data_IF_061659779872
#
_entry.id   IF_061659779872
#
_cell.length_a   1.000
_cell.length_b   1.000
_cell.length_c   1.000
_cell.angle_alpha   90.00
_cell.angle_beta   90.00
_cell.angle_gamma   90.00
#
_symmetry.space_group_name_H-M   'P 1'
#
loop_
_entity.id
_entity.type
_entity.pdbx_description
1 polymer ?
#
# COMPACT_ATOMS: atom_id res chain seq x y z
N UNK A 1 27.23 -6.18 -14.82
CA UNK A 1 25.60 -7.11 -14.98
C UNK A 1 24.54 -6.21 -14.01
N UNK A 2 23.22 -6.03 -14.67
CA UNK A 2 22.00 -5.25 -13.75
C UNK A 2 21.42 -6.85 -13.54
N UNK A 3 21.11 -5.98 -12.40
CA UNK A 3 19.80 -7.45 -11.29
C UNK A 3 18.93 -6.21 -11.23
N UNK A 4 17.45 -6.83 -11.20
CA UNK A 4 16.19 -6.49 -10.97
C UNK A 4 15.82 -6.98 -9.60
N UNK A 5 15.68 -6.02 -8.53
CA UNK A 5 15.13 -6.40 -7.50
C UNK A 5 13.54 -6.33 -7.42
N UNK A 6 12.73 -6.78 -7.29
CA UNK A 6 11.10 -6.86 -7.56
C UNK A 6 10.60 -7.70 -6.25
N UNK A 7 9.19 -7.33 -5.93
CA UNK A 7 8.49 -7.16 -4.68
C UNK A 7 6.84 -7.05 -5.14
N UNK A 8 6.48 -8.01 -4.99
CA UNK A 8 5.01 -8.11 -5.70
C UNK A 8 4.00 -8.37 -4.43
N UNK A 9 3.04 -7.54 -4.22
CA UNK A 9 2.12 -7.92 -2.82
C UNK A 9 0.81 -8.01 -2.90
N UNK A 10 0.11 -8.64 -2.63
CA UNK A 10 -1.80 -9.07 -2.97
C UNK A 10 -2.19 -9.12 -1.01
N UNK A 11 -3.23 -8.72 -1.30
CA UNK A 11 -4.09 -8.71 0.40
C UNK A 11 -4.62 -10.10 0.45
N UNK A 12 -4.42 -11.22 1.27
CA UNK A 12 -5.16 -12.42 1.61
C UNK A 12 -6.50 -12.88 1.75
N UNK A 13 -7.73 -11.29 1.54
CA UNK A 13 -8.66 -10.81 1.88
C UNK A 13 -8.92 -9.60 2.14
N UNK A 14 -10.42 -8.88 2.49
CA UNK A 14 -10.92 -7.74 2.76
C UNK A 14 -9.96 -7.33 3.72
N UNK A 15 -9.98 -5.91 3.92
CA UNK A 15 -9.40 -5.14 5.23
C UNK A 15 -10.67 -3.68 5.48
N UNK A 16 -10.95 -3.75 6.56
CA UNK A 16 -11.65 -3.06 6.97
C UNK A 16 -10.72 -0.98 7.38
N UNK A 17 -11.30 -0.86 6.81
CA UNK A 17 -10.68 0.98 6.79
C UNK A 17 -11.48 1.94 7.20
N UNK A 18 -11.11 2.10 8.71
CA UNK A 18 -11.41 3.45 9.15
C UNK A 18 -12.08 4.49 8.56
N UNK A 19 -12.97 5.03 8.56
CA UNK A 19 -13.08 6.73 7.91
C UNK A 19 -12.25 7.75 8.44
N UNK A 20 -12.23 8.42 7.29
CA UNK A 20 -11.46 9.69 7.23
C UNK A 20 -9.94 9.57 7.57
N UNK A 21 -9.54 8.73 7.66
CA UNK A 21 -8.05 8.67 7.95
C UNK A 21 -7.23 7.97 6.78
N UNK A 22 -5.83 8.01 6.87
CA UNK A 22 -5.12 7.41 6.00
C UNK A 22 -4.29 5.87 6.47
N UNK A 23 -5.15 5.00 5.68
CA UNK A 23 -4.32 3.40 6.56
C UNK A 23 -3.35 3.06 6.11
N UNK A 24 -2.92 2.59 6.51
CA UNK A 24 -1.30 1.68 6.04
C UNK A 24 -1.87 0.14 5.45
N UNK A 25 -2.19 -0.09 4.17
CA UNK A 25 -2.58 -1.45 3.72
C UNK A 25 -1.66 -2.61 4.13
N UNK A 26 -2.40 -3.35 4.77
CA UNK A 26 -1.47 -4.57 5.15
C UNK A 26 -1.31 -5.73 4.00
N UNK A 27 -0.60 -6.44 3.65
CA UNK A 27 0.16 -7.21 2.70
C UNK A 27 0.51 -8.67 4.07
N UNK A 28 -0.24 -9.92 3.67
CA UNK A 28 0.15 -11.14 4.51
C UNK A 28 1.03 -11.60 4.08
N UNK A 29 2.52 -12.17 5.15
CA UNK A 29 3.53 -12.18 4.40
C UNK A 29 3.41 -13.90 3.79
N UNK A 30 2.09 -14.24 4.08
CA UNK A 30 2.00 -16.05 3.41
C UNK A 30 1.19 -15.72 1.42
N UNK A 31 0.45 -13.99 1.07
CA UNK A 31 0.08 -13.80 0.51
C UNK A 31 0.68 -13.21 -1.12
N UNK A 32 2.07 -13.27 -0.67
CA UNK A 32 3.25 -12.51 -1.49
C UNK A 32 3.00 -13.13 -3.23
N UNK A 33 2.90 -12.86 -4.04
CA UNK A 33 2.86 -13.15 -5.07
C UNK A 33 4.10 -12.82 -5.96
N UNK A 34 5.21 -12.28 -5.28
CA UNK A 34 6.58 -12.54 -5.83
C UNK A 34 7.45 -11.72 -5.23
N UNK A 35 8.27 -12.12 -4.05
CA UNK A 35 9.45 -11.29 -3.18
C UNK A 35 10.44 -12.06 -3.33
N UNK A 36 11.36 -12.46 -3.91
CA UNK A 36 12.43 -13.58 -3.90
C UNK A 36 13.62 -12.50 -3.33
N UNK A 37 13.47 -11.54 -3.41
CA UNK A 37 14.72 -10.80 -2.82
C UNK A 37 14.58 -10.68 -1.27
N UNK A 38 13.27 -10.97 -0.29
CA UNK A 38 12.62 -10.53 0.94
C UNK A 38 12.63 -9.35 0.96
N UNK A 39 12.26 -8.26 0.17
CA UNK A 39 11.65 -6.88 0.20
C UNK A 39 10.61 -6.58 0.98
N UNK A 40 10.04 -7.84 1.74
CA UNK A 40 8.84 -7.66 2.44
C UNK A 40 9.31 -8.91 3.79
N UNK A 41 10.10 -8.53 4.49
CA UNK A 41 10.41 -9.83 5.76
C UNK A 41 9.26 -9.42 6.47
N UNK A 42 8.76 -10.12 7.41
CA UNK A 42 8.23 -10.60 8.88
C UNK A 42 9.61 -9.72 9.85
N UNK A 43 10.45 -10.09 9.80
CA UNK A 43 11.10 -9.99 10.94
C UNK A 43 11.75 -8.04 10.26
N UNK A 44 11.03 -7.15 10.84
CA UNK A 44 11.44 -5.91 10.15
C UNK A 44 12.98 -5.55 10.42
N UNK A 45 13.89 -5.18 9.58
CA UNK A 45 15.11 -4.39 9.53
C UNK A 45 15.65 -3.15 10.31
N UNK A 46 14.81 -2.72 10.66
CA UNK A 46 14.87 -1.57 11.67
C UNK A 46 15.12 -2.28 13.14
N UNK A 47 14.28 -3.22 13.58
CA UNK A 47 13.71 -3.55 15.25
C UNK A 47 14.00 -4.76 15.58
N UNK A 48 14.87 -5.52 14.25
CA UNK A 48 15.17 -6.91 14.76
C UNK A 48 13.58 -7.91 15.03
N UNK A 49 12.70 -7.24 15.07
CA UNK A 49 10.97 -7.49 16.17
C UNK A 49 10.47 -8.31 14.76
N UNK A 50 9.83 -9.69 15.37
CA UNK A 50 8.85 -10.11 13.98
C UNK A 50 7.67 -10.08 14.21
N UNK A 51 7.46 -9.44 13.28
CA UNK A 51 5.66 -8.87 13.07
C UNK A 51 4.47 -10.14 12.62
N UNK A 52 3.40 -9.56 12.95
CA UNK A 52 2.01 -11.09 12.40
C UNK A 52 1.55 -9.95 11.41
N UNK A 53 0.93 -10.62 10.01
CA UNK A 53 0.37 -10.28 9.41
C UNK A 53 -0.67 -9.27 9.66
N UNK A 54 -1.35 -9.20 10.60
CA UNK A 54 -2.19 -8.35 11.77
C UNK A 54 -1.56 -6.98 12.36
N UNK A 55 0.00 -7.00 12.21
CA UNK A 55 0.81 -5.91 12.51
C UNK A 55 0.74 -4.57 11.19
N UNK A 56 0.37 -3.53 11.57
CA UNK A 56 0.62 -2.24 10.54
C UNK A 56 2.00 -2.22 9.82
N UNK A 57 2.92 -2.98 10.34
CA UNK A 57 4.27 -3.09 9.61
C UNK A 57 4.12 -3.77 8.71
N UNK A 58 3.23 -5.15 8.57
CA UNK A 58 2.99 -5.81 7.73
C UNK A 58 2.75 -5.35 6.36
N UNK A 59 2.30 -3.60 5.92
CA UNK A 59 2.55 -3.08 4.76
C UNK A 59 3.50 -2.80 4.28
N UNK A 60 4.97 -2.72 5.00
CA UNK A 60 6.25 -2.05 4.36
C UNK A 60 7.15 -2.92 3.65
N UNK A 61 7.48 -2.77 2.54
CA UNK A 61 8.38 -3.03 1.74
C UNK A 61 9.75 -2.24 2.39
N UNK A 62 10.74 -3.36 2.25
CA UNK A 62 12.04 -2.54 2.23
C UNK A 62 13.24 -2.36 1.69
N UNK A 63 12.88 -1.38 1.06
CA UNK A 63 14.62 -1.40 -0.26
C UNK A 63 16.19 -1.83 0.55
N UNK A 64 16.53 -2.53 -0.16
CA UNK A 64 18.27 -2.58 -0.04
C UNK A 64 18.92 -1.95 -0.38
N UNK A 65 18.85 -1.31 -1.60
CA UNK A 65 19.76 -0.36 -1.89
C UNK A 65 19.51 1.04 -2.62
N UNK A 66 20.18 1.90 -2.22
CA UNK A 66 19.64 3.16 -3.28
C UNK A 66 19.42 3.06 -4.72
N UNK A 67 18.50 3.32 -5.13
CA UNK A 67 17.83 2.89 -6.49
C UNK A 67 16.67 3.89 -6.68
N UNK A 68 16.29 4.42 -8.29
CA UNK A 68 15.27 4.49 -8.91
C UNK A 68 14.39 3.57 -8.93
N UNK A 69 13.39 3.33 -8.08
CA UNK A 69 12.43 2.62 -8.28
C UNK A 69 10.84 2.52 -8.62
N UNK A 70 10.36 2.13 -9.53
CA UNK A 70 9.14 1.96 -9.79
C UNK A 70 8.14 1.41 -8.81
N UNK A 71 6.65 2.50 -8.70
CA UNK A 71 5.75 1.91 -7.87
C UNK A 71 4.83 1.53 -8.08
N UNK A 72 4.06 0.18 -8.55
CA UNK A 72 2.75 0.34 -8.71
C UNK A 72 1.47 -0.18 -7.74
N UNK A 73 0.47 -0.05 -7.78
CA UNK A 73 -0.34 -0.22 -6.77
C UNK A 73 -2.16 -0.28 -7.27
N UNK A 74 -3.15 -1.29 -6.85
CA UNK A 74 -3.91 -1.45 -6.91
C UNK A 74 -5.00 -1.37 -6.39
N UNK A 75 -5.94 -0.58 -5.50
CA UNK A 75 -7.02 -0.77 -4.58
C UNK A 75 -8.27 -1.12 -5.51
N UNK A 76 -9.44 -1.87 -4.72
CA UNK A 76 -10.41 -2.35 -5.20
C UNK A 76 -11.64 -1.78 -3.75
N UNK A 77 -12.42 -1.29 -3.59
CA UNK A 77 -13.23 -0.92 -2.54
C UNK A 77 -14.98 -1.49 -2.65
N UNK A 78 -15.20 -1.97 -2.01
CA UNK A 78 -16.73 -2.61 -1.89
C UNK A 78 -17.93 -1.78 -2.92
N UNK A 79 -18.94 -2.08 -3.22
CA UNK A 79 -19.94 -1.10 -3.88
C UNK A 79 -20.32 -0.48 -3.22
N UNK A 80 -20.35 0.94 -3.05
CA UNK A 80 -20.91 2.33 -2.21
C UNK A 80 -22.98 1.94 -2.19
N UNK A 81 -23.47 0.83 -2.89
CA UNK A 81 -24.66 0.53 -2.32
C UNK A 81 -24.50 -0.42 -1.36
N UNK A 82 -23.89 -1.22 -1.22
CA UNK A 82 -23.54 -1.87 0.41
C UNK A 82 -23.54 -0.67 1.47
N UNK A 83 -24.08 0.75 1.45
CA UNK A 83 -24.09 1.87 2.48
C UNK A 83 -25.29 2.23 2.20
N UNK A 84 -25.65 2.70 3.30
CA UNK A 84 -26.95 3.84 3.74
C UNK A 84 -26.37 5.34 2.74
N UNK A 85 -27.71 5.72 2.11
CA UNK A 85 -26.65 6.66 1.18
C UNK A 85 -26.19 8.37 2.32
N UNK A 86 -26.35 8.12 3.07
CA UNK A 86 -25.92 9.37 4.12
C UNK A 86 -24.55 9.00 4.42
N UNK A 87 -24.30 7.61 4.43
CA UNK A 87 -22.78 7.28 4.74
C UNK A 87 -21.70 6.69 3.72
N UNK A 88 -22.14 7.29 2.32
CA UNK A 88 -21.47 6.65 1.09
C UNK A 88 -20.39 8.03 1.01
N UNK A 89 -19.27 7.59 0.29
CA UNK A 89 -17.89 7.94 0.32
C UNK A 89 -18.27 9.16 -0.88
N UNK A 90 -17.66 10.54 -1.04
CA UNK A 90 -17.40 11.35 -1.99
C UNK A 90 -15.82 11.15 -2.26
N UNK A 91 -15.12 11.00 -2.08
CA UNK A 91 -14.31 10.60 -2.31
C UNK A 91 -13.08 9.06 -1.95
N UNK A 92 -12.45 8.84 -2.54
CA UNK A 92 -11.67 7.55 -1.83
C UNK A 92 -10.24 7.98 -2.45
N UNK A 93 -9.21 7.94 -1.68
CA UNK A 93 -7.70 8.25 -1.82
C UNK A 93 -6.51 7.16 -2.12
N UNK A 94 -5.25 6.66 -2.95
CA UNK A 94 -4.88 6.48 -1.92
C UNK A 94 -3.41 7.16 -2.76
N UNK A 95 -1.92 6.47 -1.72
CA UNK A 95 -0.46 7.35 -2.22
C UNK A 95 0.05 6.32 -1.60
N UNK A 96 1.84 6.56 -2.45
CA UNK A 96 2.74 5.76 -1.94
C UNK A 96 3.25 6.90 -0.56
N UNK A 97 4.09 6.22 0.07
CA UNK A 97 4.71 6.99 1.42
C UNK A 97 6.04 6.45 1.29
N UNK A 98 7.05 7.39 1.13
CA UNK A 98 8.30 7.20 1.66
C UNK A 98 8.04 7.04 3.50
N UNK A 99 8.98 6.23 3.78
CA UNK A 99 8.92 5.93 5.81
C UNK A 99 7.49 6.54 6.64
N UNK A 100 6.09 5.62 6.41
CA UNK A 100 4.84 5.35 6.90
C UNK A 100 5.52 5.31 8.22
N UNK A 101 6.11 5.25 8.62
CA UNK A 101 6.26 4.91 10.53
C UNK A 101 6.57 6.26 10.73
N UNK A 102 7.22 7.25 10.17
CA UNK A 102 7.28 8.74 10.81
C UNK A 102 6.56 10.11 10.07
N UNK A 103 5.41 9.36 9.73
CA UNK A 103 4.29 10.23 9.09
C UNK A 103 3.88 11.84 10.06
N UNK A 104 4.55 12.17 10.89
CA UNK A 104 4.41 13.40 11.76
C UNK A 104 5.25 14.33 11.87
N UNK A 105 6.39 13.57 11.08
CA UNK A 105 8.14 14.75 11.02
C UNK A 105 9.06 14.92 9.63
N UNK A 106 7.43 15.05 8.67
CA UNK A 106 7.90 14.98 7.51
C UNK A 106 8.12 13.78 6.71
N UNK A 107 7.18 12.91 6.59
CA UNK A 107 7.39 11.99 5.81
C UNK A 107 7.26 12.32 4.17
N UNK A 108 7.61 11.70 3.18
CA UNK A 108 7.69 11.91 1.87
C UNK A 108 7.22 11.33 1.08
N UNK A 109 5.61 12.14 1.25
CA UNK A 109 4.29 11.75 0.80
C UNK A 109 4.36 12.11 -1.26
N UNK A 110 4.66 10.49 -2.00
CA UNK A 110 4.11 11.09 -3.13
C UNK A 110 2.89 10.97 -3.75
N UNK A 111 2.44 11.38 -4.98
CA UNK A 111 1.16 12.19 -5.18
C UNK A 111 0.13 11.13 -4.64
N UNK A 112 -0.70 12.05 -4.12
CA UNK A 112 -1.89 11.59 -3.53
C UNK A 112 -2.94 11.36 -4.90
N UNK A 113 -3.55 10.13 -5.27
CA UNK A 113 -4.35 10.21 -6.02
C UNK A 113 -5.56 10.44 -5.50
N UNK A 114 -6.64 11.40 -5.69
CA UNK A 114 -8.18 11.34 -5.45
C UNK A 114 -9.05 10.79 -6.65
N UNK A 115 -10.10 10.03 -6.35
CA UNK A 115 -11.02 9.32 -6.96
C UNK A 115 -12.51 9.70 -6.24
N UNK A 116 -13.65 9.79 -7.32
CA UNK A 116 -15.05 9.42 -6.82
C UNK A 116 -15.22 8.08 -7.15
N UNK A 117 -15.62 7.46 -5.70
CA UNK A 117 -16.28 6.23 -6.13
C UNK A 117 -17.02 5.93 -7.20
N UNK A 118 -17.23 4.70 -7.77
CA UNK A 118 -18.27 4.24 -8.94
C UNK A 118 -19.67 4.12 -8.52
N UNK A 119 -20.57 4.94 -9.28
CA UNK A 119 -22.23 5.16 -9.23
C UNK A 119 -22.55 3.68 -7.88
N UNK A 120 -23.63 4.06 -7.14
CA UNK A 120 -24.04 2.37 -6.61
C UNK A 120 -24.30 1.32 -7.65
N UNK A 121 -24.27 0.21 -7.12
CA UNK A 121 -25.25 -0.76 -8.07
C UNK A 121 -24.52 -0.95 -9.20
N UNK A 122 -23.23 0.08 -9.41
CA UNK A 122 -22.27 -0.41 -10.54
C UNK A 122 -20.86 -1.25 -10.54
N UNK A 123 -20.75 -2.13 -9.24
CA UNK A 123 -19.69 -2.47 -8.29
C UNK A 123 -18.74 -1.86 -7.49
N UNK A 124 -17.78 -2.62 -7.46
CA UNK A 124 -16.43 -2.20 -6.37
C UNK A 124 -16.00 -0.96 -7.29
N UNK A 125 -15.24 -0.07 -6.32
CA UNK A 125 -14.53 1.42 -6.99
C UNK A 125 -13.00 0.76 -7.14
N UNK A 126 -12.36 -0.07 -8.82
CA UNK A 126 -11.05 -0.39 -8.97
C UNK A 126 -10.14 0.90 -9.62
N UNK A 127 -8.93 1.10 -8.44
CA UNK A 127 -8.26 2.51 -9.14
C UNK A 127 -6.61 1.59 -9.02
N UNK A 128 -6.21 2.03 -10.14
CA UNK A 128 -4.63 1.40 -10.15
C UNK A 128 -3.49 3.05 -9.99
N UNK A 129 -2.45 3.35 -9.97
CA UNK A 129 -1.40 4.23 -9.88
C UNK A 129 0.01 3.58 -9.82
N UNK A 130 0.88 4.27 -10.66
CA UNK A 130 2.11 4.42 -10.87
C UNK A 130 3.32 5.74 -10.35
N UNK A 131 3.95 5.37 -9.49
CA UNK A 131 4.65 6.72 -9.55
C UNK A 131 6.58 6.55 -9.51
N UNK A 132 7.38 6.85 -9.87
CA UNK A 132 8.92 6.52 -9.79
C UNK A 132 9.26 7.63 -8.36
N UNK A 133 9.98 7.10 -7.84
CA UNK A 133 10.71 7.19 -6.34
C UNK A 133 12.07 6.96 -6.44
N UNK A 134 12.98 7.80 -5.74
CA UNK A 134 14.00 7.29 -4.95
C UNK A 134 14.05 6.61 -3.69
N UNK A 135 14.48 5.31 -3.48
CA UNK A 135 14.77 4.93 -2.35
C UNK A 135 15.96 4.47 -1.99
N UNK A 136 16.11 4.08 -0.54
CA UNK A 136 16.82 4.13 0.38
C UNK A 136 16.73 2.79 1.59
N UNK A 137 18.09 1.88 1.43
CA UNK A 137 18.06 1.23 2.70
C UNK A 137 17.69 1.61 4.06
N UNK A 138 16.78 0.89 5.01
CA UNK A 138 16.58 1.48 5.94
C UNK A 138 14.82 2.37 6.49
N UNK A 139 14.78 2.87 4.81
CA UNK A 139 13.87 3.62 5.04
C UNK A 139 12.31 3.40 4.12
N UNK A 140 11.71 2.04 4.85
CA UNK A 140 10.33 1.12 4.08
C UNK A 140 9.55 1.89 3.41
N UNK A 141 8.72 1.61 2.30
CA UNK A 141 7.96 2.01 1.54
C UNK A 141 6.47 1.34 2.25
N UNK A 142 5.47 2.21 2.03
CA UNK A 142 4.28 1.95 2.30
C UNK A 142 3.23 2.30 1.18
N UNK A 143 1.97 1.67 0.98
CA UNK A 143 0.95 1.94 0.19
C UNK A 143 -0.30 2.62 1.22
N UNK A 144 -0.89 3.82 1.58
CA UNK A 144 -1.73 4.23 2.27
C UNK A 144 -2.93 4.33 1.29
N UNK A 145 -4.27 4.14 1.93
CA UNK A 145 -5.13 4.45 1.12
C UNK A 145 -6.24 5.11 2.33
N UNK A 146 -7.24 5.72 1.92
CA UNK A 146 -8.62 6.46 2.43
C UNK A 146 -9.57 6.53 1.74
N UNK A 147 -11.21 6.97 2.59
CA UNK A 147 -12.18 7.00 2.44
C UNK A 147 -12.26 8.25 3.21
N UNK A 148 -13.76 9.44 2.89
CA UNK A 148 -14.61 10.27 3.28
C UNK A 148 -15.82 9.61 4.29
N UNK A 149 -16.26 8.36 3.90
CA UNK A 149 -17.12 8.07 4.66
C UNK A 149 -17.69 7.94 5.80
N UNK A 150 -19.02 8.22 5.92
CA UNK A 150 -18.59 8.26 7.78
C UNK A 150 -18.91 6.64 8.60
N UNK A 151 -18.60 5.77 7.85
CA UNK A 151 -18.72 4.27 8.58
C UNK A 151 -17.35 3.83 7.84
N UNK A 152 -16.78 2.89 8.95
CA UNK A 152 -15.28 2.00 8.25
C UNK A 152 -16.16 1.23 6.75
N UNK A 153 -15.09 1.32 5.60
CA UNK A 153 -15.52 0.77 4.85
C UNK A 153 -14.40 -0.59 4.32
N UNK A 154 -15.18 -1.65 3.33
CA UNK A 154 -14.08 -2.51 3.04
C UNK A 154 -13.59 -2.25 1.58
N UNK A 155 -11.96 -2.59 2.22
CA UNK A 155 -11.10 -2.67 1.02
C UNK A 155 -10.92 -3.96 0.19
N UNK A 156 -11.67 -4.29 -0.71
CA UNK A 156 -11.96 -5.55 -1.38
C UNK A 156 -10.54 -6.74 -1.25
N UNK A 157 -10.00 -6.05 -2.11
CA UNK A 157 -8.25 -6.43 -2.08
C UNK A 157 -7.33 -4.92 -2.70
N UNK A 158 -6.02 -5.18 -2.52
CA UNK A 158 -4.88 -4.36 -2.87
C UNK A 158 -4.11 -4.94 -3.96
N UNK A 159 -2.87 -4.37 -4.61
CA UNK A 159 -1.92 -4.94 -4.70
C UNK A 159 -0.43 -3.65 -4.31
N UNK A 160 0.68 -3.75 -4.21
CA UNK A 160 1.34 -3.27 -4.15
C UNK A 160 2.63 -3.81 -4.55
N UNK A 161 3.45 -3.42 -5.30
CA UNK A 161 4.81 -3.38 -5.98
C UNK A 161 5.74 -2.53 -6.72
N UNK A 162 7.11 -2.95 -5.99
CA UNK A 162 8.05 -2.40 -6.11
C UNK A 162 9.12 -2.86 -7.02
N UNK A 163 9.75 -2.31 -8.13
CA UNK A 163 10.82 -2.86 -8.64
C UNK A 163 11.85 -1.97 -8.93
N UNK A 164 12.94 -2.43 -9.09
CA UNK A 164 14.46 -1.45 -9.11
C UNK A 164 15.34 -2.39 -9.77
N UNK A 165 16.70 -1.47 -10.52
CA UNK A 165 17.85 -2.24 -10.15
C UNK A 165 18.74 -1.61 -9.68
N UNK A 166 19.79 -3.10 -9.68
CA UNK A 166 21.10 -2.53 -8.96
C UNK A 166 22.09 -3.06 -9.99
N UNK A 167 23.24 -2.55 -9.96
CA UNK A 167 24.50 -3.38 -10.71
C UNK A 167 25.14 -4.16 -9.66
N UNK A 168 25.52 -5.68 -10.09
CA UNK A 168 25.67 -6.15 -9.60
C UNK A 168 27.19 -6.01 -9.26
N UNK A 169 28.05 -5.98 -7.88
CA UNK A 169 29.12 -5.71 -7.75
C UNK A 169 30.25 -6.94 -8.70
#
# INVERSE_FOLDING_TARGET
>A
MTRWLICSLTTGGPQMIPPREYTLVRFPFAAESYDPDKLHPAQQPDTGRTVTSSDPRAGLIWPRHDAWAHLAAMMVWQDIADLDAADRPTHVRHRFVRDPLNLVTGYDSTATSDHRPRPAGTGGTCRTKTWPIFVHPGTPLGYLVYHDAALPMRLESAEFKVSYTMEAA
#
